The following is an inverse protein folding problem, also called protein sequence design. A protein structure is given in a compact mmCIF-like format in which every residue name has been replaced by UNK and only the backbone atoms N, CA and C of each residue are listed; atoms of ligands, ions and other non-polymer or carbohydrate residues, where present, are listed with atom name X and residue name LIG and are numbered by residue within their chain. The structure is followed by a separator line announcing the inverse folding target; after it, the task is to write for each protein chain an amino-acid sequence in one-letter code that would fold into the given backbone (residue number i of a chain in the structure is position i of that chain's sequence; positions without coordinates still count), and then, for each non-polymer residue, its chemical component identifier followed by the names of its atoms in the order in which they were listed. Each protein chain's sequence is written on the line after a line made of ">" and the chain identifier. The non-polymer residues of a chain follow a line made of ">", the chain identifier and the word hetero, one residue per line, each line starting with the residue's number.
data_IF_420983221023
#
_entry.id   IF_420983221023
#
_cell.length_a   1.000
_cell.length_b   1.000
_cell.length_c   1.000
_cell.angle_alpha   90.00
_cell.angle_beta   90.00
_cell.angle_gamma   90.00
#
_symmetry.space_group_name_H-M   'P 1'
#
loop_
_entity.id
_entity.type
_entity.pdbx_description
1 polymer ?
#
# COMPACT_ATOMS: atom_id res chain seq x y z
N UNK A 1 -34.77 -6.37 15.52
CA UNK A 1 -33.23 -7.32 15.77
C UNK A 1 -32.31 -7.42 14.79
N UNK A 2 -32.62 -6.96 13.49
CA UNK A 2 -31.80 -7.17 12.46
C UNK A 2 -30.08 -7.79 12.63
N UNK A 3 -30.10 -9.23 13.20
CA UNK A 3 -28.68 -9.37 13.20
C UNK A 3 -28.09 -9.61 11.25
N UNK A 4 -27.39 -8.37 10.92
CA UNK A 4 -26.42 -8.46 9.34
C UNK A 4 -25.46 -9.48 9.53
N UNK A 5 -25.67 -10.92 9.38
CA UNK A 5 -24.79 -11.76 8.78
C UNK A 5 -23.79 -11.49 8.03
N UNK A 6 -22.44 -11.11 8.86
CA UNK A 6 -21.52 -10.89 7.59
C UNK A 6 -21.24 -12.01 6.98
N UNK A 7 -21.29 -12.36 5.81
CA UNK A 7 -20.96 -12.82 4.71
C UNK A 7 -19.94 -12.23 4.06
N UNK A 8 -18.50 -12.81 4.94
CA UNK A 8 -17.36 -12.36 4.07
C UNK A 8 -17.28 -12.97 2.54
N UNK A 9 -17.28 -12.11 1.82
CA UNK A 9 -17.07 -12.37 0.14
C UNK A 9 -15.70 -12.40 -0.30
N UNK A 10 -15.30 -13.84 0.24
CA UNK A 10 -14.03 -13.94 -0.70
C UNK A 10 -14.36 -14.02 -2.13
N UNK A 11 -13.59 -12.89 -2.68
CA UNK A 11 -13.35 -13.19 -4.22
C UNK A 11 -12.92 -14.14 -4.58
N UNK A 12 -13.25 -15.23 -5.24
CA UNK A 12 -12.03 -16.41 -5.64
C UNK A 12 -12.33 -16.15 -7.73
N UNK A 13 -11.43 -15.06 -7.77
CA UNK A 13 -11.59 -15.43 -9.03
C UNK A 13 -10.89 -16.56 -10.18
N UNK A 14 -11.15 -16.92 -10.43
CA UNK A 14 -10.32 -17.69 -11.38
C UNK A 14 -8.59 -18.39 -11.35
N UNK A 15 -8.11 -18.47 -10.84
CA UNK A 15 -6.30 -18.53 -10.18
C UNK A 15 -6.01 -17.97 -11.43
N UNK A 16 -6.21 -18.83 -12.66
CA UNK A 16 -5.14 -18.59 -13.79
C UNK A 16 -5.46 -17.37 -14.72
N UNK A 17 -7.26 -17.04 -14.34
CA UNK A 17 -7.76 -15.17 -14.84
C UNK A 17 -6.49 -14.20 -13.75
N UNK A 18 -6.67 -14.33 -12.67
CA UNK A 18 -6.30 -13.32 -11.24
C UNK A 18 -4.63 -13.30 -11.52
N UNK A 19 -4.04 -14.56 -12.00
CA UNK A 19 -2.18 -14.37 -12.63
C UNK A 19 -1.84 -13.67 -13.32
N UNK A 20 -2.76 -14.03 -14.60
CA UNK A 20 -2.83 -13.36 -15.94
C UNK A 20 -2.98 -11.57 -15.57
N UNK A 21 -3.88 -11.23 -14.98
CA UNK A 21 -4.11 -9.99 -14.61
C UNK A 21 -2.99 -8.83 -13.69
N UNK A 22 -2.43 -9.54 -12.50
CA UNK A 22 -0.93 -9.12 -11.89
C UNK A 22 0.04 -9.44 -13.11
N UNK A 23 -0.11 -10.52 -13.75
CA UNK A 23 1.08 -10.55 -14.21
C UNK A 23 2.44 -9.71 -14.55
N UNK A 24 2.37 -8.53 -14.40
CA UNK A 24 2.98 -7.51 -15.36
C UNK A 24 3.73 -6.77 -13.82
N UNK A 25 3.00 -6.62 -12.90
CA UNK A 25 3.70 -6.41 -11.69
C UNK A 25 4.29 -7.36 -10.83
N UNK A 26 3.87 -8.57 -10.94
CA UNK A 26 4.62 -9.63 -10.18
C UNK A 26 6.23 -9.87 -11.21
N UNK A 27 6.02 -9.43 -12.34
CA UNK A 27 7.23 -9.16 -12.95
C UNK A 27 8.24 -8.26 -12.69
N UNK A 28 7.46 -7.26 -12.37
CA UNK A 28 8.42 -6.11 -11.84
C UNK A 28 9.07 -5.93 -10.26
N UNK A 29 8.13 -7.05 -9.31
CA UNK A 29 8.30 -7.57 -8.12
C UNK A 29 9.14 -8.31 -8.37
N UNK A 30 9.11 -9.17 -9.18
CA UNK A 30 10.50 -10.65 -9.17
C UNK A 30 11.55 -10.00 -9.72
N UNK A 31 11.79 -8.75 -10.19
CA UNK A 31 12.73 -8.29 -10.66
C UNK A 31 13.77 -7.87 -9.24
N UNK A 32 13.50 -7.70 -8.05
CA UNK A 32 13.70 -7.07 -7.27
C UNK A 32 13.74 -8.68 -6.16
N UNK A 33 13.37 -9.73 -6.48
CA UNK A 33 13.47 -11.13 -5.46
C UNK A 33 12.34 -11.21 -4.83
N UNK A 34 10.86 -11.14 -5.13
CA UNK A 34 10.21 -11.12 -4.83
C UNK A 34 9.22 -12.31 -4.18
N UNK A 35 9.06 -13.56 -5.08
CA UNK A 35 9.03 -14.89 -4.95
C UNK A 35 10.32 -15.50 -4.22
N UNK A 36 11.03 -15.10 -3.99
CA UNK A 36 12.41 -16.52 -3.53
C UNK A 36 13.62 -15.54 -2.85
N UNK A 37 14.10 -16.12 -1.68
CA UNK A 37 14.93 -15.57 -0.59
C UNK A 37 14.48 -14.57 0.78
N UNK A 38 13.08 -14.57 0.75
CA UNK A 38 12.82 -13.52 1.95
C UNK A 38 12.87 -14.27 2.96
N UNK A 39 12.97 -13.96 3.95
CA UNK A 39 12.83 -13.69 5.41
C UNK A 39 11.28 -13.18 6.25
N UNK A 40 10.65 -13.98 6.73
CA UNK A 40 9.85 -13.19 7.68
C UNK A 40 10.68 -12.78 9.02
N UNK A 41 10.63 -11.29 9.01
CA UNK A 41 10.90 -10.59 9.75
C UNK A 41 9.84 -10.43 11.35
N UNK A 42 8.61 -9.97 11.40
CA UNK A 42 7.36 -9.64 12.35
C UNK A 42 6.52 -9.42 11.48
N UNK A 43 5.17 -9.69 12.26
CA UNK A 43 4.06 -9.25 11.85
C UNK A 43 3.46 -7.88 13.06
N UNK A 44 2.94 -6.41 12.08
CA UNK A 44 2.61 -5.62 13.07
C UNK A 44 1.05 -5.27 12.52
N UNK A 45 0.41 -4.49 13.42
CA UNK A 45 -1.09 -4.50 13.35
C UNK A 45 -1.48 -3.03 13.53
N UNK A 46 -2.13 -2.01 12.27
CA UNK A 46 -2.39 -0.90 13.19
C UNK A 46 -3.99 -0.51 13.52
N UNK A 47 -4.57 0.34 14.57
CA UNK A 47 -6.39 0.43 14.04
C UNK A 47 -5.97 1.61 13.24
N UNK A 48 -6.88 2.02 12.40
CA UNK A 48 -7.01 3.49 12.02
C UNK A 48 -8.84 3.88 12.16
N UNK A 49 -9.09 5.27 12.55
CA UNK A 49 -10.15 5.84 12.81
C UNK A 49 -10.52 6.06 11.04
N UNK A 50 -10.61 5.63 10.47
CA UNK A 50 -11.15 5.66 9.01
C UNK A 50 -11.80 4.93 8.43
N UNK A 51 -12.35 5.15 7.01
CA UNK A 51 -12.66 4.04 6.17
C UNK A 51 -11.59 3.36 5.44
N UNK A 52 -11.95 2.22 5.19
CA UNK A 52 -10.29 1.03 4.48
C UNK A 52 -10.37 1.86 3.05
N UNK A 53 -11.18 2.47 2.61
CA UNK A 53 -10.72 3.20 1.08
C UNK A 53 -9.82 4.08 0.84
N UNK A 54 -9.62 5.06 2.11
CA UNK A 54 -9.02 6.04 2.65
C UNK A 54 -7.66 5.49 2.74
N UNK A 55 -7.33 4.70 3.03
CA UNK A 55 -6.01 4.25 3.33
C UNK A 55 -5.40 3.75 2.11
N UNK A 56 -6.20 3.16 1.35
CA UNK A 56 -6.69 2.08 -0.02
C UNK A 56 -5.80 3.33 -0.95
N UNK A 57 -6.53 4.66 -1.20
CA UNK A 57 -6.22 6.23 -1.93
C UNK A 57 -4.98 6.40 -1.25
N UNK A 58 -4.58 6.52 -0.29
CA UNK A 58 -3.52 7.41 0.49
C UNK A 58 -2.57 6.58 -0.23
N UNK A 59 -2.28 5.09 -0.39
CA UNK A 59 -1.86 4.40 -0.60
C UNK A 59 -1.50 4.06 -2.08
N UNK A 60 -2.07 5.14 -2.77
CA UNK A 60 -2.59 4.77 -4.10
C UNK A 60 -2.19 6.11 -4.96
N UNK A 61 -1.77 7.44 -4.08
CA UNK A 61 -2.24 8.65 -4.69
C UNK A 61 -0.72 9.22 -5.89
N UNK A 62 0.30 8.34 -5.77
CA UNK A 62 0.93 8.52 -7.30
C UNK A 62 2.06 9.67 -6.17
N UNK A 63 2.05 8.96 -4.83
CA UNK A 63 3.20 9.86 -4.47
C UNK A 63 3.02 11.10 -4.24
N UNK A 64 1.98 12.07 -4.28
CA UNK A 64 0.98 13.34 -3.70
C UNK A 64 1.38 13.68 -2.82
N UNK A 65 0.80 12.97 -2.04
CA UNK A 65 1.37 13.10 0.00
C UNK A 65 2.94 13.33 -0.15
N UNK A 66 3.76 12.79 -0.15
CA UNK A 66 5.30 11.96 0.13
C UNK A 66 5.48 13.46 0.76
N UNK A 67 5.90 14.66 -0.70
CA UNK A 67 6.78 15.71 -0.77
C UNK A 67 6.24 16.57 0.46
N UNK A 68 5.07 16.26 1.41
CA UNK A 68 4.14 17.45 2.52
C UNK A 68 3.91 16.50 3.98
N UNK A 69 4.30 15.20 3.68
CA UNK A 69 3.78 14.26 5.15
C UNK A 69 4.96 13.88 5.35
N UNK A 70 5.81 12.78 4.57
CA UNK A 70 6.99 11.95 4.55
C UNK A 70 8.06 12.76 4.29
N UNK A 71 8.97 14.03 5.16
CA UNK A 71 9.63 14.45 4.64
C UNK A 71 11.27 13.45 4.60
N UNK A 72 11.13 12.81 5.31
CA UNK A 72 12.02 11.50 5.78
C UNK A 72 12.32 10.33 4.67
N UNK A 73 11.32 9.77 4.49
CA UNK A 73 11.22 8.96 3.11
C UNK A 73 11.33 9.66 1.92
N UNK A 74 10.75 11.02 1.62
CA UNK A 74 11.10 12.08 0.23
C UNK A 74 12.71 12.04 0.21
N UNK A 75 12.98 11.97 1.07
CA UNK A 75 14.38 12.99 1.31
C UNK A 75 15.70 11.56 0.63
N UNK A 76 15.20 10.41 0.70
CA UNK A 76 15.78 9.04 0.17
C UNK A 76 15.08 8.46 -0.99
N UNK A 77 14.51 9.28 -1.59
CA UNK A 77 13.48 9.17 -3.08
C UNK A 77 13.82 10.27 -4.13
N UNK A 78 14.58 9.78 -5.37
CA UNK A 78 14.08 10.73 -6.58
C UNK A 78 12.75 10.46 -7.40
N UNK A 79 12.07 11.64 -6.54
CA UNK A 79 10.61 11.44 -6.72
C UNK A 79 10.10 12.24 -8.17
N UNK A 80 11.45 13.06 -8.74
CA UNK A 80 11.17 12.87 -10.39
C UNK A 80 11.41 12.18 -11.17
N UNK A 81 11.52 10.40 -10.80
CA UNK A 81 11.94 9.48 -11.42
C UNK A 81 10.20 8.81 -11.25
N UNK A 82 9.93 9.16 -10.49
CA UNK A 82 7.93 8.55 -10.09
C UNK A 82 7.35 8.23 -11.07
N UNK A 83 6.99 6.91 -11.35
CA UNK A 83 6.37 6.42 -12.86
C UNK A 83 5.16 5.37 -11.98
N UNK A 84 3.97 5.86 -12.83
CA UNK A 84 2.99 4.68 -12.23
C UNK A 84 2.10 4.33 -13.12
N UNK A 85 1.73 3.26 -13.17
CA UNK A 85 1.35 2.00 -14.10
C UNK A 85 0.16 1.44 -13.53
N UNK A 86 -1.07 1.40 -14.47
CA UNK A 86 -2.53 0.97 -13.98
C UNK A 86 -2.93 0.18 -14.59
N UNK A 87 -3.07 -1.29 -14.02
CA UNK A 87 -3.01 -2.45 -14.70
C UNK A 87 -4.89 -2.72 -14.33
N UNK A 88 -4.94 -3.94 -15.33
CA UNK A 88 -6.66 -4.73 -14.65
C UNK A 88 -7.13 -4.62 -13.24
N UNK A 89 -6.18 -5.31 -12.58
CA UNK A 89 -6.66 -5.37 -10.50
C UNK A 89 -6.00 -4.49 -10.11
N UNK A 90 -4.39 -3.66 -10.37
CA UNK A 90 -3.87 -3.30 -9.64
C UNK A 90 -3.00 -1.96 -9.84
N UNK A 91 -2.58 -1.05 -9.30
CA UNK A 91 -1.90 -0.08 -9.45
C UNK A 91 -0.23 -0.41 -8.85
N UNK A 92 0.60 -0.12 -9.66
CA UNK A 92 2.02 0.45 -9.08
C UNK A 92 2.96 1.43 -9.53
N UNK A 93 3.85 2.10 -8.80
CA UNK A 93 4.11 2.96 -8.62
C UNK A 93 5.80 2.59 -8.24
N UNK A 94 6.76 3.07 -9.44
CA UNK A 94 8.13 2.66 -9.21
C UNK A 94 9.09 4.33 -9.46
N UNK A 95 9.80 4.20 -8.38
CA UNK A 95 10.72 5.32 -8.21
C UNK A 95 11.99 4.76 -7.32
N UNK A 96 13.50 5.87 -7.81
CA UNK A 96 14.39 5.22 -8.04
C UNK A 96 14.73 6.03 -6.42
N UNK A 97 15.86 5.11 -5.67
CA UNK A 97 16.66 5.69 -4.31
C UNK A 97 17.46 6.60 -4.93
N UNK A 98 17.84 7.19 -4.36
CA UNK A 98 18.83 8.53 -4.27
C UNK A 98 20.00 7.86 -4.49
N UNK A 99 21.62 8.32 -5.41
CA UNK A 99 22.14 7.84 -5.14
C UNK A 99 23.33 8.71 -4.17
N UNK A 100 22.79 9.88 -3.95
CA UNK A 100 23.86 11.00 -3.40
C UNK A 100 23.59 11.60 -2.07
N UNK A 101 23.43 11.93 -0.90
CA UNK A 101 22.62 12.47 0.35
C UNK A 101 21.83 11.80 0.78
N UNK A 102 21.30 11.88 2.16
CA UNK A 102 20.68 11.42 2.98
C UNK A 102 21.57 10.25 4.42
N UNK A 103 20.63 9.67 4.98
CA UNK A 103 21.45 8.37 5.75
C UNK A 103 21.57 7.68 5.35
N UNK A 104 22.83 7.17 5.42
CA UNK A 104 23.22 5.96 4.87
C UNK A 104 22.61 4.11 4.91
N UNK A 105 22.16 4.48 6.44
CA UNK A 105 21.09 3.42 7.19
C UNK A 105 19.78 3.29 5.71
N UNK A 106 18.87 4.37 6.00
CA UNK A 106 18.62 4.40 4.88
C UNK A 106 17.96 4.50 3.44
N UNK A 107 19.55 4.20 2.86
CA UNK A 107 19.90 4.31 1.83
C UNK A 107 20.15 2.87 1.69
N UNK A 108 20.40 2.28 2.39
CA UNK A 108 20.70 0.07 2.40
C UNK A 108 19.38 0.05 2.49
N UNK A 109 18.44 0.07 3.28
CA UNK A 109 16.77 0.16 3.52
C UNK A 109 16.21 0.04 1.95
N UNK A 110 15.93 1.46 1.16
CA UNK A 110 15.62 1.89 0.45
C UNK A 110 16.20 1.12 -1.01
N UNK A 111 17.36 1.07 -0.83
CA UNK A 111 17.96 0.73 -2.14
C UNK A 111 17.89 1.77 -3.54
N UNK A 112 18.45 1.37 -4.63
CA UNK A 112 18.42 1.64 -5.92
C UNK A 112 16.67 2.04 -6.58
N UNK A 113 16.16 1.04 -5.81
CA UNK A 113 14.21 0.93 -6.82
C UNK A 113 13.26 0.87 -5.94
N UNK A 114 12.20 1.76 -5.71
CA UNK A 114 11.08 0.97 -4.79
C UNK A 114 10.04 1.13 -5.96
N UNK A 115 9.02 0.00 -5.56
CA UNK A 115 7.49 -0.62 -5.93
C UNK A 115 6.50 -0.37 -4.66
N UNK A 116 5.93 0.62 -4.97
CA UNK A 116 4.65 0.32 -4.07
C UNK A 116 3.33 -0.05 -4.94
N UNK A 117 2.63 -0.98 -4.47
CA UNK A 117 1.72 -1.45 -5.07
C UNK A 117 0.41 -1.56 -4.25
N UNK A 118 -0.78 -1.79 -4.88
CA UNK A 118 -1.98 -1.58 -4.54
C UNK A 118 -2.32 -3.18 -5.96
N UNK A 119 -2.98 -4.22 -4.99
CA UNK A 119 -3.52 -5.04 -5.76
C UNK A 119 -5.12 -4.99 -4.83
N UNK A 120 -6.36 -4.81 -5.91
CA UNK A 120 -7.68 -4.35 -5.70
C UNK A 120 -7.74 -5.99 -5.01
N UNK A 121 -9.08 -5.90 -3.82
CA UNK A 121 -9.37 -4.50 -3.45
C UNK A 121 -8.84 -3.80 -2.03
N UNK A 122 -7.73 -4.47 -1.88
CA UNK A 122 -7.38 -4.35 -0.36
C UNK A 122 -5.35 -4.74 0.23
N UNK A 123 -4.85 -5.56 -0.78
CA UNK A 123 -3.44 -5.57 -0.58
C UNK A 123 -2.20 -4.76 -1.17
N UNK A 124 -1.77 -4.52 0.11
CA UNK A 124 -0.01 -3.76 -0.52
C UNK A 124 0.60 -4.13 -0.68
N UNK A 125 1.28 -4.05 -1.59
CA UNK A 125 2.76 -4.90 -1.81
C UNK A 125 4.02 -3.71 -1.86
N UNK A 126 5.11 -3.56 -0.88
CA UNK A 126 5.83 -2.44 -0.95
C UNK A 126 7.27 -2.99 -1.20
N UNK A 127 8.06 -3.23 -2.12
CA UNK A 127 9.43 -3.52 -2.51
C UNK A 127 10.85 -2.89 -2.59
N UNK A 128 11.05 -2.74 -1.79
CA UNK A 128 12.51 -1.20 -1.51
C UNK A 128 13.62 -2.26 -1.04
N UNK A 129 14.89 -1.63 -1.42
CA UNK A 129 16.02 -2.46 -1.45
C UNK A 129 16.19 -4.30 -0.93
N UNK A 130 16.50 -4.22 0.19
CA UNK A 130 16.28 -5.64 0.92
C UNK A 130 15.01 -5.70 1.35
N UNK A 131 14.31 -4.83 2.02
CA UNK A 131 13.19 -4.70 2.48
C UNK A 131 11.67 -4.83 1.93
N UNK A 132 10.91 -5.62 2.34
CA UNK A 132 9.34 -5.70 1.57
C UNK A 132 8.48 -5.73 3.12
N UNK A 133 7.16 -5.00 2.76
CA UNK A 133 6.40 -5.90 3.44
C UNK A 133 4.85 -5.73 2.58
N UNK A 134 3.90 -6.45 3.05
CA UNK A 134 2.81 -6.63 2.26
C UNK A 134 1.43 -6.22 3.49
N UNK A 135 0.77 -5.90 3.11
CA UNK A 135 0.19 -5.25 3.79
C UNK A 135 -1.59 -5.79 3.28
N UNK A 136 -2.27 -6.08 4.56
CA UNK A 136 -3.69 -6.28 4.28
C UNK A 136 -4.26 -5.20 4.58
N UNK A 137 -5.30 -4.22 4.20
CA UNK A 137 -6.37 -3.44 4.60
C UNK A 137 -7.82 -4.18 5.31
N UNK A 138 -8.51 -4.57 6.32
CA UNK A 138 -9.64 -4.92 7.00
C UNK A 138 -10.37 -3.97 7.31
N UNK A 139 -11.78 -4.09 6.58
CA UNK A 139 -12.63 -3.06 6.70
C UNK A 139 -12.90 -3.45 8.24
N UNK A 140 -13.20 -2.70 9.38
CA UNK A 140 -13.87 -2.60 10.78
C UNK A 140 -15.39 -2.12 10.84
N UNK A 141 -15.74 -1.75 9.99
CA UNK A 141 -16.83 -0.49 9.87
C UNK A 141 -16.61 0.53 8.91
N UNK A 142 -17.63 1.24 8.97
CA UNK A 142 -17.73 2.85 7.78
C UNK A 142 -16.31 3.98 7.93
N UNK A 143 -15.94 3.62 9.62
CA UNK A 143 -15.18 4.70 10.16
C UNK A 143 -13.87 4.12 10.88
N UNK A 144 -13.37 2.70 11.03
CA UNK A 144 -12.86 2.16 10.96
C UNK A 144 -11.92 0.88 10.67
N UNK A 145 -10.79 0.90 10.23
CA UNK A 145 -10.20 -0.36 9.75
C UNK A 145 -8.80 -0.72 10.36
N UNK A 146 -8.19 -2.14 9.58
CA UNK A 146 -7.31 -2.52 10.61
C UNK A 146 -6.18 -2.94 9.38
N UNK A 147 -5.02 -2.32 9.71
CA UNK A 147 -4.10 -2.64 8.63
C UNK A 147 -3.11 -3.43 9.34
N UNK A 148 -2.75 -4.68 8.63
CA UNK A 148 -2.05 -5.94 8.95
C UNK A 148 -0.78 -6.06 8.03
N UNK A 149 0.36 -5.89 8.68
CA UNK A 149 1.80 -5.60 8.18
C UNK A 149 2.77 -7.10 8.17
N UNK A 150 3.11 -7.97 7.36
CA UNK A 150 4.27 -8.37 7.54
C UNK A 150 5.08 -8.32 6.51
N UNK A 151 5.93 -8.29 7.78
CA UNK A 151 7.68 -7.51 7.14
C UNK A 151 8.85 -8.91 6.67
N UNK A 152 9.35 -8.51 5.63
CA UNK A 152 10.02 -9.52 5.26
C UNK A 152 11.51 -8.33 5.04
N UNK A 153 12.50 -9.75 4.79
CA UNK A 153 13.89 -9.29 4.54
C UNK A 153 14.89 -10.28 3.82
N UNK A 154 15.06 -9.58 2.41
CA UNK A 154 15.57 -10.64 1.50
C UNK A 154 17.32 -11.40 2.29
N UNK A 155 17.38 -12.73 2.42
CA UNK A 155 18.09 -13.71 2.52
C UNK A 155 19.81 -13.26 2.72
N UNK A 156 19.77 -13.29 1.41
CA UNK A 156 21.27 -12.51 1.00
C UNK A 156 21.55 -11.44 1.64
N UNK A 157 21.12 -10.80 1.87
CA UNK A 157 21.51 -9.71 2.56
C UNK A 157 21.95 -9.77 4.12
N UNK A 158 20.86 -10.47 4.65
CA UNK A 158 20.63 -11.10 5.92
C UNK A 158 22.34 -11.62 6.29
N UNK A 159 22.64 -12.55 5.29
CA UNK A 159 23.44 -13.28 5.46
C UNK A 159 25.40 -12.50 5.19
N UNK A 160 24.94 -11.29 4.99
CA UNK A 160 26.46 -10.81 4.60
C UNK A 160 26.39 -9.90 5.84
N UNK A 161 25.71 -10.17 6.94
CA UNK A 161 25.57 -9.08 8.13
C UNK A 161 26.11 -9.93 9.18
N UNK A 162 26.42 -9.31 10.39
CA UNK A 162 27.06 -9.85 11.94
C UNK A 162 25.37 -9.72 12.45
N UNK A 163 25.08 -10.79 13.28
CA UNK A 163 23.88 -10.62 14.18
C UNK A 163 23.63 -9.69 14.81
N UNK A 164 24.69 -8.80 14.91
CA UNK A 164 24.38 -7.36 15.68
C UNK A 164 24.07 -6.28 14.87
N UNK A 165 24.72 -6.02 13.94
CA UNK A 165 24.00 -5.30 12.51
C UNK A 165 22.65 -5.48 12.06
N UNK A 166 22.53 -6.79 12.16
CA UNK A 166 21.39 -7.28 11.66
C UNK A 166 20.24 -7.05 12.19
N UNK A 167 20.20 -7.19 13.78
CA UNK A 167 19.39 -6.59 14.51
C UNK A 167 19.49 -5.41 14.74
N UNK A 168 20.16 -4.23 14.34
CA UNK A 168 20.24 -3.24 14.56
C UNK A 168 19.34 -2.87 12.90
N UNK A 169 19.97 -3.12 11.93
CA UNK A 169 19.51 -2.60 10.71
C UNK A 169 18.02 -3.32 10.43
N UNK A 170 17.55 -4.54 11.49
CA UNK A 170 15.95 -4.52 11.57
C UNK A 170 15.30 -3.42 12.38
N UNK A 171 15.66 -3.21 13.17
CA UNK A 171 15.23 -2.70 14.77
C UNK A 171 15.14 -0.99 13.61
N UNK A 172 16.19 -0.61 13.10
CA UNK A 172 16.01 1.07 12.18
C UNK A 172 14.69 0.90 11.16
N UNK A 173 14.71 -0.14 10.61
CA UNK A 173 14.05 -0.52 9.39
C UNK A 173 12.50 -0.54 9.95
N UNK A 174 12.23 -1.42 10.77
CA UNK A 174 10.95 -1.15 12.07
C UNK A 174 10.30 0.04 12.52
N UNK A 175 11.28 0.83 12.92
CA UNK A 175 10.97 2.25 13.26
C UNK A 175 11.01 3.25 12.44
N UNK A 176 11.39 3.07 11.04
CA UNK A 176 11.18 3.91 10.15
C UNK A 176 10.02 3.69 9.10
N UNK A 177 9.52 2.33 9.38
CA UNK A 177 8.33 1.94 8.81
C UNK A 177 7.13 2.34 9.36
N UNK A 178 7.47 2.33 11.39
CA UNK A 178 6.16 2.61 12.18
C UNK A 178 5.96 4.11 12.15
N UNK A 179 7.04 5.15 11.84
CA UNK A 179 6.91 6.59 11.48
C UNK A 179 6.43 6.79 10.28
N UNK A 180 6.79 6.29 9.39
CA UNK A 180 5.72 6.67 8.29
C UNK A 180 3.96 6.03 8.02
N UNK A 181 3.83 5.14 8.88
CA UNK A 181 2.19 4.26 9.16
C UNK A 181 1.69 5.52 9.88
N UNK A 182 2.09 6.09 11.24
CA UNK A 182 1.67 7.35 11.72
C UNK A 182 1.59 8.27 11.31
N UNK A 183 2.36 8.78 10.34
CA UNK A 183 2.10 10.24 9.31
C UNK A 183 0.67 9.50 8.49
N UNK A 184 0.88 8.91 7.68
CA UNK A 184 -0.13 7.67 6.92
C UNK A 184 -1.50 8.42 7.40
N UNK A 185 -1.61 7.48 9.22
CA UNK A 185 -2.77 7.60 9.82
C UNK A 185 -3.52 8.92 10.23
N UNK A 186 -2.19 9.92 10.54
CA UNK A 186 -3.05 11.05 10.22
C UNK A 186 -3.60 11.88 9.28
N UNK A 187 -3.26 11.39 8.12
CA UNK A 187 -3.57 12.13 7.05
C UNK A 187 -5.16 11.18 6.78
N UNK A 188 -5.34 9.99 6.59
CA UNK A 188 -6.50 9.23 6.46
C UNK A 188 -7.41 9.86 7.48
N UNK A 189 -7.16 9.67 9.39
CA UNK A 189 -8.21 10.00 10.16
C UNK A 189 -8.72 11.48 9.45
N UNK A 190 -7.65 12.37 8.92
CA UNK A 190 -8.17 13.93 9.48
C UNK A 190 -9.02 13.70 7.61
N UNK A 191 -8.85 13.16 6.73
CA UNK A 191 -9.75 13.56 5.63
C UNK A 191 -10.88 12.67 6.02
N UNK A 192 -10.99 11.56 6.76
CA UNK A 192 -12.29 11.13 7.27
C UNK A 192 -12.65 12.21 8.35
N UNK A 193 -12.25 13.11 9.15
CA UNK A 193 -13.10 14.02 10.00
C UNK A 193 -13.75 15.18 9.08
N UNK A 194 -13.15 15.26 7.69
CA UNK A 194 -13.19 16.74 7.10
C UNK A 194 -14.54 15.56 6.44
N UNK A 195 -14.54 14.43 5.20
CA UNK A 195 -15.90 14.03 4.77
C UNK A 195 -16.85 13.74 5.67
N UNK A 196 -17.06 13.56 7.12
CA UNK A 196 -17.94 13.72 8.11
C UNK A 196 -18.74 15.22 8.54
N UNK A 197 -17.94 16.35 7.86
CA UNK A 197 -18.74 17.52 7.83
C UNK A 197 -20.12 17.90 6.88
N UNK A 198 -21.35 18.18 7.23
CA UNK A 198 -22.09 18.50 6.56
C UNK A 198 -21.74 19.80 5.39
N UNK A 199 -20.76 20.25 5.11
CA UNK A 199 -20.36 20.97 4.07
C UNK A 199 -19.69 20.23 2.80
N UNK A 200 -19.26 18.98 3.20
CA UNK A 200 -18.59 18.16 2.25
C UNK A 200 -19.62 17.71 1.24
N UNK A 201 -19.27 17.62 0.19
CA UNK A 201 -20.02 16.87 -1.12
C UNK A 201 -19.11 16.05 -1.51
N UNK A 202 -18.13 16.24 -2.96
CA UNK A 202 -17.29 15.35 -3.86
C UNK A 202 -15.47 15.93 -3.17
N UNK A 203 -15.37 15.21 -3.41
CA UNK A 203 -13.59 15.29 -3.84
C UNK A 203 -13.38 15.10 -4.97
N UNK A 204 -12.30 16.05 -5.71
CA UNK A 204 -11.46 15.64 -6.69
C UNK A 204 -10.34 15.29 -7.37
N UNK A 205 -10.29 14.35 -7.87
CA UNK A 205 -9.20 13.99 -8.23
C UNK A 205 -7.83 14.73 -8.89
N UNK A 206 -6.45 14.89 -8.46
CA UNK A 206 -5.51 15.54 -8.99
C UNK A 206 -5.05 15.01 -10.45
N UNK A 207 -5.25 15.35 -11.41
CA UNK A 207 -5.01 15.18 -13.05
C UNK A 207 -3.42 14.45 -13.06
N UNK A 208 -3.26 13.50 -13.04
CA UNK A 208 -1.69 13.03 -13.19
C UNK A 208 -1.65 11.78 -12.04
N UNK A 209 -1.05 12.58 -10.55
CA UNK A 209 -0.33 11.56 -9.82
C UNK A 209 -1.97 10.52 -8.99
N UNK A 210 -3.11 10.71 -8.96
CA UNK A 210 -4.06 10.43 -8.47
C UNK A 210 -5.08 9.48 -9.52
N UNK A 211 -3.74 9.10 -10.59
CA UNK A 211 -4.92 8.10 -11.70
C UNK A 211 -5.03 6.78 -10.88
N UNK A 212 -4.32 6.47 -10.13
CA UNK A 212 -4.26 5.37 -9.60
C UNK A 212 -6.07 5.30 -8.67
N UNK A 213 -5.86 6.13 -8.16
CA UNK A 213 -6.91 6.07 -6.88
C UNK A 213 -8.34 6.68 -7.63
N UNK A 214 -8.40 7.21 -9.24
CA UNK A 214 -9.33 7.45 -9.47
C UNK A 214 -9.83 5.57 -10.35
N UNK A 215 -8.91 5.32 -10.78
CA UNK A 215 -8.86 3.95 -11.36
C UNK A 215 -9.59 2.63 -10.47
N UNK A 216 -9.24 3.14 -9.11
CA UNK A 216 -9.31 2.38 -8.16
C UNK A 216 -10.92 2.14 -8.03
N UNK A 217 -11.28 3.49 -7.47
CA UNK A 217 -12.58 3.67 -7.85
C UNK A 217 -13.90 3.48 -8.75
N UNK A 218 -13.07 3.47 -10.16
CA UNK A 218 -14.13 2.83 -10.96
C UNK A 218 -14.21 1.90 -11.08
N UNK A 219 -13.03 0.74 -10.65
CA UNK A 219 -13.30 -0.78 -10.34
C UNK A 219 -14.41 -1.28 -9.33
N UNK A 220 -14.13 -0.57 -8.26
CA UNK A 220 -14.96 -0.82 -6.95
C UNK A 220 -16.17 -0.14 -7.72
N UNK A 221 -16.51 0.97 -7.88
CA UNK A 221 -18.07 1.77 -8.71
C UNK A 221 -18.43 0.15 -9.39
N UNK A 222 -17.65 -0.64 -10.65
CA UNK A 222 -18.21 -1.43 -10.67
C UNK A 222 -18.87 -2.63 -10.32
N UNK A 223 -18.04 -3.03 -9.38
CA UNK A 223 -18.18 -4.39 -8.62
C UNK A 223 -19.28 -3.70 -7.36
N UNK A 224 -19.69 -2.62 -7.19
CA UNK A 224 -20.29 -2.62 -6.26
C UNK A 224 -21.58 -2.68 -7.26
N UNK A 225 -21.44 -1.79 -8.03
CA UNK A 225 -23.06 -1.72 -9.36
C UNK A 225 -23.78 -3.52 -9.60
N UNK A 226 -22.55 -4.25 -9.61
CA UNK A 226 -22.44 -5.42 -10.26
C UNK A 226 -23.22 -6.55 -9.12
N UNK A 227 -22.58 -6.25 -7.93
CA UNK A 227 -23.50 -6.48 -6.55
C UNK A 227 -24.76 -6.23 -6.22
N UNK A 228 -25.19 -4.66 -6.58
CA UNK A 228 -26.74 -4.44 -6.01
C UNK A 228 -27.49 -5.19 -7.47
N UNK A 229 -26.96 -5.06 -8.26
CA UNK A 229 -27.39 -6.18 -9.82
C UNK A 229 -28.05 -7.79 -9.37
N UNK A 230 -27.01 -7.87 -9.11
CA UNK A 230 -27.03 -9.09 -8.54
C UNK A 230 -27.61 -10.17 -7.32
N UNK A 231 -28.22 -8.83 -6.40
CA UNK A 231 -28.82 -9.24 -5.13
C UNK A 231 -30.29 -8.67 -5.47
N UNK A 232 -30.52 -8.44 -6.97
CA UNK A 232 -32.54 -8.26 -7.04
C UNK A 232 -32.96 -7.77 -6.13
N UNK A 233 -32.55 -6.47 -5.75
CA UNK A 233 -33.10 -5.73 -5.24
C UNK A 233 -34.21 -4.79 -6.24
N UNK A 234 -35.21 -4.85 -6.43
CA UNK A 234 -36.05 -4.37 -7.45
C UNK A 234 -36.46 -3.42 -6.13
N UNK A 235 -35.76 -1.68 -7.04
CA UNK A 235 -36.82 -0.62 -5.78
C UNK A 235 -38.42 -0.82 -5.90
#
# INVERSE_FOLDING_TARGET
>A
MFMCQSRSFVFQPDEDEYDQKVLPLMLELEEMGFSSGMRHVCRRQYQLNCNWKLIVDNASDGGYHLEYVHRDLSSNLDLSTFRTEVGDIYNMQVCIGKADGGDSAKRQRIGTKAVYSCIYPNLLVNRYGPWLDINIVLPLGPDRSLMIYDFYLKETFANEMSETELANFIDQSLQDSDQVQQEDTRVCEGVQRGMESTAFDVGRYAPGPEMPVHAFHLQLARDLRAGLESMDISC
#
